data_IF_849045025426
#
_entry.id   IF_849045025426
#
_cell.length_a   1.000
_cell.length_b   1.000
_cell.length_c   1.000
_cell.angle_alpha   90.00
_cell.angle_beta   90.00
_cell.angle_gamma   90.00
#
_symmetry.space_group_name_H-M   'P 1'
#
loop_
_entity.id
_entity.type
_entity.pdbx_description
1 polymer ?
#
# COMPACT_ATOMS: atom_id res chain seq x y z
N UNK A 1 -34.65 -5.93 9.69
CA UNK A 1 -33.20 -5.32 9.23
C UNK A 1 -33.54 -3.98 8.43
N UNK A 2 -33.24 -2.81 9.29
CA UNK A 2 -33.41 -1.50 8.34
C UNK A 2 -31.90 -0.98 8.05
N UNK A 3 -31.94 -1.53 6.53
CA UNK A 3 -30.87 -0.82 5.62
C UNK A 3 -31.10 0.16 6.04
N UNK A 4 -29.64 1.02 6.46
CA UNK A 4 -29.28 2.59 6.46
C UNK A 4 -29.22 2.89 5.00
N UNK A 5 -29.90 4.10 5.21
CA UNK A 5 -30.27 4.73 3.90
C UNK A 5 -28.41 5.31 3.45
N UNK A 6 -27.98 4.99 2.12
CA UNK A 6 -26.73 5.64 2.30
C UNK A 6 -26.67 7.24 2.15
N UNK A 7 -26.16 7.74 2.67
CA UNK A 7 -25.77 9.36 2.53
C UNK A 7 -25.02 9.39 1.70
N UNK A 8 -25.54 9.90 0.06
CA UNK A 8 -24.55 9.89 -0.77
C UNK A 8 -24.06 11.32 -0.54
N UNK A 9 -22.78 11.88 -0.41
CA UNK A 9 -22.19 13.00 -0.07
C UNK A 9 -22.56 13.94 -1.56
N UNK A 10 -22.87 14.97 -1.79
CA UNK A 10 -23.04 15.70 -3.40
C UNK A 10 -21.66 16.08 -4.05
N UNK A 11 -21.66 15.37 -5.20
CA UNK A 11 -20.50 15.44 -5.66
C UNK A 11 -20.07 17.21 -6.17
N UNK A 12 -19.13 17.55 -6.25
CA UNK A 12 -19.09 18.84 -6.54
C UNK A 12 -19.21 19.14 -8.25
N UNK A 13 -20.01 19.37 -9.16
CA UNK A 13 -20.65 19.16 -10.41
C UNK A 13 -19.41 19.76 -11.50
N UNK A 14 -18.70 21.30 -11.07
CA UNK A 14 -17.88 21.85 -11.52
C UNK A 14 -16.78 21.20 -11.43
N UNK A 15 -16.00 20.25 -10.83
CA UNK A 15 -14.74 19.88 -10.73
C UNK A 15 -15.42 17.79 -11.28
N UNK A 16 -16.01 17.61 -11.12
CA UNK A 16 -16.73 16.76 -11.78
C UNK A 16 -16.29 16.82 -13.51
N UNK A 17 -17.13 17.85 -14.03
CA UNK A 17 -17.00 18.51 -15.50
C UNK A 17 -15.52 18.14 -16.09
N UNK A 18 -14.65 19.24 -15.04
CA UNK A 18 -12.97 19.13 -15.16
C UNK A 18 -12.61 18.28 -15.59
N UNK A 19 -12.55 17.19 -14.55
CA UNK A 19 -12.11 15.75 -14.60
C UNK A 19 -12.93 14.93 -15.60
N UNK A 20 -13.80 15.10 -15.54
CA UNK A 20 -13.88 14.25 -17.10
C UNK A 20 -13.39 14.39 -18.45
N UNK A 21 -13.83 15.80 -18.85
CA UNK A 21 -12.77 16.65 -19.93
C UNK A 21 -11.54 16.53 -20.04
N UNK A 22 -10.79 16.45 -18.93
CA UNK A 22 -9.55 16.12 -18.65
C UNK A 22 -8.54 14.53 -18.77
N UNK A 23 -9.83 14.01 -18.24
CA UNK A 23 -9.22 12.46 -18.76
C UNK A 23 -9.72 11.89 -20.40
N UNK A 24 -10.77 12.57 -20.51
CA UNK A 24 -11.11 12.06 -22.00
C UNK A 24 -10.54 12.63 -23.14
N UNK A 25 -9.69 13.95 -23.22
CA UNK A 25 -8.79 14.37 -23.64
C UNK A 25 -7.56 13.31 -23.57
N UNK A 26 -6.42 13.00 -22.45
CA UNK A 26 -5.83 12.12 -22.58
C UNK A 26 -6.02 10.65 -23.33
N UNK A 27 -7.11 10.24 -22.45
CA UNK A 27 -7.41 9.06 -23.26
C UNK A 27 -8.04 9.05 -24.94
N UNK A 28 -8.47 9.98 -25.36
CA UNK A 28 -8.30 10.02 -27.01
C UNK A 28 -7.29 10.53 -27.55
N UNK A 29 -6.49 10.96 -26.73
CA UNK A 29 -4.99 11.21 -27.85
C UNK A 29 -4.11 9.20 -27.62
N UNK A 30 -4.77 9.04 -26.90
CA UNK A 30 -4.24 7.51 -26.72
C UNK A 30 -5.29 6.14 -27.74
N UNK A 31 -6.29 6.80 -27.52
CA UNK A 31 -7.04 6.16 -28.75
C UNK A 31 -6.34 6.33 -30.09
N UNK A 32 -6.16 7.45 -30.51
CA UNK A 32 -5.87 8.00 -31.84
C UNK A 32 -4.80 7.44 -31.79
N UNK A 33 -3.77 7.11 -30.72
CA UNK A 33 -2.42 6.84 -31.55
C UNK A 33 -2.59 5.32 -31.79
N UNK A 34 -3.15 4.23 -30.87
CA UNK A 34 -3.69 3.24 -31.02
C UNK A 34 -4.33 2.68 -32.80
N UNK A 35 -4.89 3.74 -32.72
CA UNK A 35 -5.81 3.58 -33.95
C UNK A 35 -5.07 3.49 -35.25
N UNK A 36 -3.74 4.43 -35.27
CA UNK A 36 -2.66 4.80 -36.31
C UNK A 36 -1.48 3.71 -36.22
N UNK A 37 -1.41 3.29 -35.01
CA UNK A 37 -0.30 2.05 -34.90
C UNK A 37 -0.62 0.63 -34.91
N UNK A 38 -1.63 0.35 -34.64
CA UNK A 38 -1.94 -0.95 -34.73
C UNK A 38 -3.01 -0.83 -36.94
N UNK A 39 -3.35 -2.40 -37.00
CA UNK A 39 -4.03 -3.02 -38.04
C UNK A 39 -5.06 -1.50 -38.04
N UNK A 40 -5.40 -0.68 -39.01
CA UNK A 40 -6.16 0.20 -39.42
C UNK A 40 -7.71 -0.45 -38.52
N UNK A 41 -8.47 1.10 -38.04
CA UNK A 41 -9.66 0.57 -37.14
C UNK A 41 -10.69 1.29 -38.26
N UNK A 42 -11.71 0.40 -38.46
CA UNK A 42 -13.23 0.63 -39.25
C UNK A 42 -13.48 1.67 -38.31
N UNK A 43 -14.09 2.74 -38.83
CA UNK A 43 -15.09 3.54 -38.43
C UNK A 43 -16.02 3.11 -36.95
N UNK A 44 -16.66 1.81 -37.47
CA UNK A 44 -17.72 1.64 -36.14
C UNK A 44 -16.78 1.06 -35.30
N UNK A 45 -15.86 0.72 -35.08
CA UNK A 45 -14.77 0.08 -34.25
C UNK A 45 -14.56 1.31 -32.98
N UNK A 46 -13.83 2.18 -34.46
CA UNK A 46 -13.15 3.51 -33.24
C UNK A 46 -14.60 4.10 -32.70
N UNK A 47 -15.55 4.28 -33.42
CA UNK A 47 -16.86 4.86 -32.64
C UNK A 47 -17.31 4.12 -31.43
N UNK A 48 -17.30 2.54 -31.67
CA UNK A 48 -17.32 1.20 -30.36
C UNK A 48 -16.68 2.42 -29.10
N UNK A 49 -15.35 1.87 -29.97
CA UNK A 49 -14.42 2.28 -28.61
C UNK A 49 -14.49 3.90 -27.73
N UNK A 50 -14.47 4.64 -28.70
CA UNK A 50 -14.88 5.83 -27.87
C UNK A 50 -16.05 6.37 -27.41
N UNK A 51 -17.16 5.71 -27.63
CA UNK A 51 -18.08 5.32 -26.40
C UNK A 51 -18.16 4.83 -25.56
N UNK A 52 -17.44 3.32 -25.19
CA UNK A 52 -17.06 2.52 -23.81
C UNK A 52 -16.20 3.35 -23.68
N UNK A 53 -15.27 4.18 -23.79
CA UNK A 53 -14.26 5.30 -23.07
C UNK A 53 -14.96 6.62 -22.40
N UNK A 54 -15.85 6.75 -23.30
CA UNK A 54 -16.62 7.92 -22.39
C UNK A 54 -17.30 7.61 -21.20
N UNK A 55 -17.81 6.72 -21.19
CA UNK A 55 -18.39 5.92 -19.32
C UNK A 55 -17.56 5.85 -18.72
N UNK A 56 -16.82 5.09 -19.01
CA UNK A 56 -15.52 4.82 -18.36
C UNK A 56 -14.66 6.17 -17.56
N UNK A 57 -14.55 7.27 -18.03
CA UNK A 57 -13.89 8.17 -17.92
C UNK A 57 -14.92 9.46 -16.94
N UNK A 58 -16.31 9.18 -17.09
CA UNK A 58 -17.26 9.28 -16.65
C UNK A 58 -17.47 8.65 -15.23
N UNK A 59 -17.12 7.62 -15.22
CA UNK A 59 -17.34 6.67 -13.65
C UNK A 59 -15.78 6.91 -12.92
N UNK A 60 -14.74 7.53 -13.77
CA UNK A 60 -13.36 7.84 -13.00
C UNK A 60 -13.29 8.66 -12.18
N UNK A 61 -14.10 9.70 -12.95
CA UNK A 61 -13.90 11.22 -13.10
C UNK A 61 -14.61 11.37 -11.50
N UNK A 62 -15.97 10.18 -11.73
CA UNK A 62 -16.75 10.66 -10.57
C UNK A 62 -16.42 10.08 -9.13
N UNK A 63 -15.60 8.46 -9.46
CA UNK A 63 -15.00 7.85 -8.27
C UNK A 63 -13.55 9.03 -7.69
N UNK A 64 -12.56 9.64 -8.32
CA UNK A 64 -11.63 10.82 -7.81
C UNK A 64 -12.21 11.97 -7.34
N UNK A 65 -13.21 12.40 -7.53
CA UNK A 65 -14.83 13.53 -7.34
C UNK A 65 -14.81 13.28 -6.28
N UNK A 66 -15.65 11.85 -5.89
CA UNK A 66 -15.82 11.21 -4.54
C UNK A 66 -14.88 11.52 -3.42
N UNK A 67 -13.60 10.86 -3.77
CA UNK A 67 -12.74 10.95 -3.10
C UNK A 67 -12.05 12.17 -2.72
N UNK A 68 -12.23 13.52 -3.35
CA UNK A 68 -11.89 14.59 -2.80
C UNK A 68 -10.78 15.31 -3.94
N UNK A 69 -10.21 14.30 -4.91
CA UNK A 69 -9.30 14.59 -6.00
C UNK A 69 -10.51 15.76 -6.99
N UNK A 70 -9.74 17.00 -7.10
CA UNK A 70 -10.54 17.29 -8.34
C UNK A 70 -9.57 18.02 -8.73
N UNK A 71 -8.29 18.66 -8.51
CA UNK A 71 -7.20 19.17 -9.73
C UNK A 71 -7.22 17.75 -10.46
N UNK A 72 -7.23 18.53 -11.77
CA UNK A 72 -7.10 17.41 -13.19
C UNK A 72 -5.79 16.80 -13.24
N UNK A 73 -4.57 17.75 -12.67
CA UNK A 73 -3.29 17.28 -12.76
C UNK A 73 -3.02 16.49 -12.21
N UNK A 74 -3.45 16.47 -10.63
CA UNK A 74 -3.41 15.00 -9.89
C UNK A 74 -4.03 13.99 -10.14
N UNK A 75 -5.35 13.95 -10.21
CA UNK A 75 -5.90 13.01 -11.01
C UNK A 75 -5.22 12.39 -12.21
N UNK A 76 -4.90 13.16 -13.28
CA UNK A 76 -4.37 12.22 -14.43
C UNK A 76 -2.60 11.52 -13.78
N UNK A 77 -1.54 12.44 -12.59
CA UNK A 77 -0.44 11.70 -12.23
C UNK A 77 -1.05 10.40 -11.54
N UNK A 78 -2.17 10.32 -10.87
CA UNK A 78 -2.69 9.50 -10.05
C UNK A 78 -2.72 8.15 -11.02
N UNK A 79 -3.49 8.38 -11.97
CA UNK A 79 -4.16 7.52 -13.13
C UNK A 79 -2.89 6.87 -14.34
N UNK A 80 -2.10 7.95 -14.36
CA UNK A 80 -0.68 7.23 -15.23
C UNK A 80 0.40 6.47 -14.17
N UNK A 81 -0.10 6.72 -13.09
CA UNK A 81 1.05 6.04 -12.13
C UNK A 81 2.19 6.25 -11.90
N UNK A 82 2.21 7.61 -11.99
CA UNK A 82 3.83 8.56 -12.02
C UNK A 82 3.75 9.15 -11.13
N UNK A 83 2.89 8.59 -9.80
CA UNK A 83 3.41 9.29 -8.46
C UNK A 83 4.65 8.92 -8.12
N UNK A 84 5.74 10.27 -7.29
CA UNK A 84 6.24 10.43 -7.13
C UNK A 84 6.31 9.70 -5.48
N UNK A 85 7.43 9.01 -4.98
CA UNK A 85 7.93 8.30 -3.70
C UNK A 85 8.10 9.46 -2.68
N UNK A 86 7.24 9.72 -2.02
CA UNK A 86 7.51 10.48 -0.91
C UNK A 86 8.93 10.42 0.24
N UNK A 87 9.65 11.42 0.56
CA UNK A 87 10.43 11.24 1.57
C UNK A 87 10.25 10.31 2.18
N UNK A 88 10.92 9.40 3.01
CA UNK A 88 10.53 8.25 3.71
C UNK A 88 10.59 8.58 5.07
N UNK A 89 11.92 10.32 5.16
CA UNK A 89 11.83 11.00 6.89
C UNK A 89 10.56 11.35 6.85
N UNK A 90 9.41 11.75 6.55
CA UNK A 90 8.19 12.18 7.06
C UNK A 90 7.38 11.16 7.67
N UNK A 91 7.69 10.08 7.45
CA UNK A 91 7.14 8.94 8.24
C UNK A 91 7.96 9.17 9.94
N UNK A 92 6.46 8.98 10.74
CA UNK A 92 6.81 9.85 12.17
C UNK A 92 7.78 8.48 12.65
N UNK A 93 8.59 8.96 13.66
CA UNK A 93 9.66 8.09 13.98
C UNK A 93 10.41 7.10 13.23
N UNK A 94 10.68 7.63 11.95
CA UNK A 94 11.25 6.92 11.02
C UNK A 94 13.05 6.68 11.40
N UNK A 95 13.56 7.77 12.01
CA UNK A 95 14.83 8.20 12.41
C UNK A 95 15.43 7.27 13.75
N UNK A 96 14.04 6.81 14.31
CA UNK A 96 14.44 6.06 15.50
C UNK A 96 14.16 4.71 15.45
N UNK A 97 13.59 4.33 14.24
CA UNK A 97 13.74 3.41 13.88
C UNK A 97 14.94 2.49 13.24
N UNK A 98 14.94 3.54 12.26
CA UNK A 98 16.41 3.22 12.05
C UNK A 98 17.59 3.91 12.31
N UNK A 99 18.18 4.40 13.72
CA UNK A 99 18.88 4.01 14.87
C UNK A 99 18.67 2.75 15.86
N UNK A 100 17.51 2.23 15.40
CA UNK A 100 17.13 1.22 16.77
C UNK A 100 17.85 -0.26 15.85
N UNK A 101 17.36 0.01 14.91
CA UNK A 101 17.83 -0.94 13.74
C UNK A 101 19.59 -1.33 13.37
N UNK A 102 20.18 0.10 13.05
CA UNK A 102 21.20 -0.25 13.15
C UNK A 102 21.51 -0.38 14.41
N UNK A 103 21.73 -0.60 15.80
CA UNK A 103 22.27 -0.74 16.96
C UNK A 103 22.19 -2.08 16.75
N UNK A 104 21.11 -2.70 16.43
CA UNK A 104 20.62 -4.30 16.65
C UNK A 104 22.07 -4.66 15.62
N UNK A 105 22.32 -4.43 14.39
CA UNK A 105 23.24 -4.91 13.86
C UNK A 105 24.43 -4.92 14.46
N UNK A 106 25.08 -3.91 14.93
CA UNK A 106 26.04 -3.28 15.41
C UNK A 106 26.41 -4.06 16.59
N UNK A 107 25.35 -4.73 17.69
CA UNK A 107 25.41 -5.09 18.88
C UNK A 107 24.72 -6.82 18.42
N UNK A 108 24.92 -7.28 17.24
CA UNK A 108 24.79 -8.66 16.51
C UNK A 108 23.62 -9.14 17.17
N UNK A 109 22.35 -8.55 17.28
CA UNK A 109 20.95 -8.76 18.13
C UNK A 109 20.27 -9.39 16.99
N UNK A 110 19.66 -10.27 17.70
CA UNK A 110 18.23 -11.01 16.28
C UNK A 110 17.44 -10.35 16.12
N UNK A 111 17.10 -9.82 14.87
CA UNK A 111 16.25 -8.98 14.47
C UNK A 111 15.48 -10.67 13.76
N UNK A 112 13.71 -10.28 14.01
CA UNK A 112 12.56 -11.21 13.53
C UNK A 112 12.27 -10.26 12.90
N UNK A 113 11.76 -10.31 11.36
CA UNK A 113 10.74 -9.52 10.58
C UNK A 113 9.79 -9.85 10.54
N UNK A 114 8.52 -9.57 10.84
CA UNK A 114 7.27 -10.47 11.20
C UNK A 114 6.10 -9.74 9.84
N UNK A 115 5.95 -10.57 9.33
CA UNK A 115 4.78 -9.94 8.24
C UNK A 115 3.30 -10.70 8.26
N UNK A 116 2.69 -10.86 7.74
CA UNK A 116 1.74 -11.05 7.33
C UNK A 116 1.34 -12.42 6.32
N UNK A 117 0.48 -13.11 5.93
CA UNK A 117 0.52 -14.29 5.17
C UNK A 117 0.06 -14.17 3.43
N UNK A 118 -0.24 -13.00 3.40
CA UNK A 118 -0.85 -12.76 1.62
C UNK A 118 0.50 -12.14 1.01
N UNK A 119 -0.07 -11.89 -0.25
CA UNK A 119 1.16 -11.51 -1.02
C UNK A 119 1.93 -10.07 -0.79
N UNK A 120 0.96 -8.90 0.06
CA UNK A 120 1.86 -7.80 0.59
C UNK A 120 2.90 -8.12 1.60
N UNK A 121 2.11 -8.73 2.42
CA UNK A 121 3.02 -9.62 3.66
C UNK A 121 4.23 -10.09 3.53
N UNK A 122 3.86 -11.51 2.37
CA UNK A 122 5.00 -11.98 2.12
C UNK A 122 6.28 -11.35 1.36
N UNK A 123 5.77 -10.13 0.36
CA UNK A 123 6.72 -9.57 -0.62
C UNK A 123 7.69 -8.67 0.31
N UNK A 124 6.71 -8.02 0.69
CA UNK A 124 7.32 -6.73 2.59
C UNK A 124 8.74 -7.77 3.29
N UNK A 125 7.93 -8.65 3.89
CA UNK A 125 9.08 -9.86 4.73
C UNK A 125 10.49 -10.06 3.78
N UNK A 126 10.19 -10.77 2.74
CA UNK A 126 11.03 -10.80 1.59
C UNK A 126 12.23 -10.07 1.64
N UNK A 127 11.82 -8.90 1.16
CA UNK A 127 12.39 -7.12 0.68
C UNK A 127 13.10 -6.93 1.61
N UNK A 128 12.64 -6.50 3.40
CA UNK A 128 13.02 -6.60 4.01
C UNK A 128 13.95 -7.33 4.88
N UNK A 129 14.20 -8.78 4.50
CA UNK A 129 14.88 -9.51 5.18
C UNK A 129 16.17 -9.93 4.14
N UNK A 130 16.09 -9.64 3.30
CA UNK A 130 17.40 -9.32 2.11
C UNK A 130 18.20 -8.83 2.14
N UNK A 131 16.98 -7.31 2.46
CA UNK A 131 18.15 -6.06 3.08
C UNK A 131 18.63 -5.91 4.49
N UNK A 132 18.50 -6.82 5.23
CA UNK A 132 19.07 -6.18 6.40
C UNK A 132 20.02 -7.56 6.52
N UNK A 133 19.88 -9.09 6.15
CA UNK A 133 20.78 -10.05 5.62
C UNK A 133 21.85 -9.29 4.83
N UNK A 134 21.23 -8.71 3.87
CA UNK A 134 22.83 -8.12 3.39
C UNK A 134 23.41 -6.52 3.35
N UNK A 135 23.14 -6.05 4.84
CA UNK A 135 23.74 -5.31 5.52
C UNK A 135 24.28 -5.99 6.64
N UNK A 136 24.38 -7.33 7.06
CA UNK A 136 24.84 -8.24 7.88
C UNK A 136 24.08 -8.46 9.18
N UNK A 137 23.28 -8.60 9.16
CA UNK A 137 22.23 -8.41 10.34
C UNK A 137 22.13 -9.97 10.77
N UNK A 138 21.53 -10.58 11.77
CA UNK A 138 21.55 -11.23 12.21
C UNK A 138 19.77 -11.37 12.29
N UNK A 139 19.27 -11.87 11.40
CA UNK A 139 17.83 -11.82 10.81
C UNK A 139 17.05 -13.00 10.28
N UNK A 140 16.04 -12.97 10.99
CA UNK A 140 15.12 -13.99 11.04
C UNK A 140 13.58 -13.53 10.24
N UNK A 141 12.97 -14.26 9.36
CA UNK A 141 11.34 -14.40 9.18
C UNK A 141 10.53 -15.05 10.02
N UNK A 142 8.96 -14.52 9.74
CA UNK A 142 8.45 -15.21 10.40
C UNK A 142 7.04 -14.47 10.11
N UNK A 143 5.84 -15.55 9.16
CA UNK A 143 4.85 -15.54 9.00
C UNK A 143 3.31 -15.88 9.93
N UNK A 144 2.50 -15.18 10.62
CA UNK A 144 1.26 -16.01 10.54
C UNK A 144 0.74 -17.59 10.38
N UNK A 145 0.16 -18.42 11.14
CA UNK A 145 -0.10 -19.47 10.06
C UNK A 145 -1.50 -18.95 10.09
N UNK A 146 -2.53 -19.26 8.87
CA UNK A 146 -3.88 -19.16 8.58
C UNK A 146 -4.98 -19.48 9.63
N UNK A 147 -4.18 -20.96 10.15
CA UNK A 147 -5.07 -21.52 10.75
C UNK A 147 -4.94 -21.72 12.53
N UNK A 148 -3.86 -21.27 12.80
CA UNK A 148 -3.85 -21.00 14.06
C UNK A 148 -3.14 -19.88 14.88
N UNK A 149 -2.97 -18.95 14.15
CA UNK A 149 -2.66 -17.76 14.78
C UNK A 149 -3.79 -16.40 15.23
N UNK A 150 -4.39 -16.67 14.07
CA UNK A 150 -5.53 -15.26 13.52
C UNK A 150 -4.60 -14.44 12.67
N UNK A 151 -5.18 -13.18 12.41
CA UNK A 151 -4.78 -12.30 11.65
C UNK A 151 -3.86 -11.74 12.54
N UNK A 152 -2.25 -10.99 12.43
CA UNK A 152 -1.18 -10.08 12.45
C UNK A 152 -0.28 -10.94 13.71
N UNK A 153 -0.14 -10.00 14.39
CA UNK A 153 0.76 -9.80 15.31
C UNK A 153 0.08 -10.91 16.61
N UNK A 154 0.59 -11.56 17.37
CA UNK A 154 0.20 -12.71 18.78
C UNK A 154 1.10 -12.39 19.99
N UNK A 155 0.92 -13.03 20.96
CA UNK A 155 1.56 -12.71 22.06
C UNK A 155 2.00 -14.04 22.38
N UNK A 156 1.56 -15.09 21.47
CA UNK A 156 2.27 -16.55 21.14
C UNK A 156 3.07 -16.35 20.35
N UNK A 157 2.79 -15.56 19.50
CA UNK A 157 4.41 -15.68 18.77
C UNK A 157 5.46 -14.80 18.88
N UNK A 158 4.99 -13.59 19.59
CA UNK A 158 6.45 -12.55 20.56
C UNK A 158 6.81 -13.44 21.72
N UNK A 159 6.22 -14.74 22.23
CA UNK A 159 6.59 -15.22 23.31
C UNK A 159 7.63 -16.39 22.51
N UNK A 160 7.69 -17.08 21.37
CA UNK A 160 8.16 -17.78 20.66
C UNK A 160 9.19 -17.28 20.37
N UNK A 161 9.02 -16.18 19.41
CA UNK A 161 10.41 -14.95 19.07
C UNK A 161 11.45 -14.93 20.19
N UNK A 162 11.09 -14.47 21.64
CA UNK A 162 11.38 -13.89 22.73
C UNK A 162 12.37 -14.89 23.07
N UNK A 163 11.52 -16.92 22.95
CA UNK A 163 12.41 -17.79 23.53
C UNK A 163 13.39 -18.71 22.81
N UNK A 164 13.32 -17.74 21.51
CA UNK A 164 14.56 -18.15 20.04
C UNK A 164 15.69 -16.99 20.55
N UNK A 165 15.96 -16.24 21.44
CA UNK A 165 16.37 -15.09 21.54
C UNK A 165 16.61 -13.63 20.72
N UNK A 166 14.94 -13.65 20.04
CA UNK A 166 14.85 -12.32 19.64
C UNK A 166 14.81 -11.05 20.58
N UNK A 167 15.64 -9.63 20.30
CA UNK A 167 15.02 -8.79 21.15
C UNK A 167 14.50 -7.44 20.76
N UNK A 168 14.28 -7.71 18.74
CA UNK A 168 13.75 -7.01 18.36
C UNK A 168 12.83 -7.29 17.06
N UNK A 169 11.44 -7.12 17.07
CA UNK A 169 10.53 -7.52 16.18
C UNK A 169 10.01 -6.10 15.29
N UNK A 170 10.48 -6.40 13.83
CA UNK A 170 9.81 -5.55 13.10
C UNK A 170 8.65 -6.00 11.92
N UNK A 171 7.71 -5.20 12.24
CA UNK A 171 6.54 -5.89 11.69
C UNK A 171 6.40 -5.42 10.46
N UNK A 172 5.68 -5.95 9.34
CA UNK A 172 5.58 -5.32 8.07
C UNK A 172 4.42 -5.96 7.36
N UNK A 173 3.71 -4.77 6.75
CA UNK A 173 2.08 -5.10 6.39
C UNK A 173 0.95 -5.46 7.48
N UNK A 174 1.65 -5.54 8.66
CA UNK A 174 0.60 -5.53 9.84
C UNK A 174 1.26 -4.83 10.64
N UNK A 175 0.78 -4.90 12.48
CA UNK A 175 1.30 -4.59 13.46
C UNK A 175 0.96 -3.10 13.57
N UNK A 176 0.50 -2.13 13.07
CA UNK A 176 -0.38 -0.75 13.66
C UNK A 176 -1.44 -0.94 14.90
N UNK A 177 -2.33 -2.19 14.79
CA UNK A 177 -3.10 -1.71 15.80
C UNK A 177 -2.94 -2.79 16.69
N UNK A 178 -1.54 -3.39 17.07
CA UNK A 178 -1.37 -4.55 17.98
C UNK A 178 -0.84 -3.63 19.12
N UNK A 179 -1.69 -2.95 19.82
CA UNK A 179 -1.14 -2.21 21.02
C UNK A 179 -0.58 -2.93 22.46
N UNK A 180 -1.85 -4.19 22.59
CA UNK A 180 -1.52 -4.69 23.65
C UNK A 180 -0.30 -5.85 23.33
N UNK A 181 0.35 -6.18 22.23
CA UNK A 181 1.07 -7.12 21.79
C UNK A 181 2.06 -6.61 22.20
N UNK A 182 2.43 -4.88 21.52
CA UNK A 182 3.36 -3.97 21.82
C UNK A 182 3.52 -4.30 23.48
N UNK A 183 2.72 -3.59 23.94
CA UNK A 183 2.88 -3.91 25.55
C UNK A 183 3.73 -5.36 26.27
N UNK A 184 3.03 -5.97 25.78
CA UNK A 184 3.56 -7.43 25.90
C UNK A 184 5.13 -8.00 25.60
N UNK A 185 5.24 -7.48 24.55
CA UNK A 185 6.89 -7.78 24.11
C UNK A 185 7.65 -6.51 25.03
N UNK A 186 7.15 -5.54 24.88
CA UNK A 186 8.01 -4.38 26.20
C UNK A 186 7.77 -5.20 27.33
N UNK A 187 7.38 -5.90 27.75
CA UNK A 187 7.18 -6.84 29.14
C UNK A 187 8.43 -7.79 29.49
N UNK A 188 9.00 -8.13 28.47
CA UNK A 188 9.82 -8.91 27.95
C UNK A 188 11.47 -8.71 27.49
N UNK A 189 11.45 -7.44 27.54
CA UNK A 189 12.59 -6.85 27.02
C UNK A 189 12.51 -6.83 25.87
N UNK A 190 11.65 -6.67 24.26
CA UNK A 190 11.87 -7.07 23.65
C UNK A 190 11.30 -5.34 22.98
N UNK A 191 12.48 -5.05 21.88
CA UNK A 191 11.58 -3.49 20.87
C UNK A 191 10.70 -4.38 20.07
N UNK A 192 9.78 -3.31 19.50
CA UNK A 192 9.04 -3.47 18.53
C UNK A 192 8.83 -1.95 17.59
N UNK A 193 9.14 -2.74 16.29
CA UNK A 193 8.54 -1.40 15.31
C UNK A 193 7.92 -1.78 14.37
#
# INVERSE_FOLDING_TARGET
MTYRAWNLKPLDRAALRELTQAIAAQATEELEYNAQNDEPWSEQKYAAALAAQQKENALLAGVLTARGITDPTEALTLLAGEEELSDPSLLTDMDKACERIWRAIDEGETIVVFGDYDVDGVTATALLYQHLKGMGATVKCMLPSREGDGYGLSKNAIQSMHNKGCTLIVTVDNGISAVEEADFAASLGMDLI
#
